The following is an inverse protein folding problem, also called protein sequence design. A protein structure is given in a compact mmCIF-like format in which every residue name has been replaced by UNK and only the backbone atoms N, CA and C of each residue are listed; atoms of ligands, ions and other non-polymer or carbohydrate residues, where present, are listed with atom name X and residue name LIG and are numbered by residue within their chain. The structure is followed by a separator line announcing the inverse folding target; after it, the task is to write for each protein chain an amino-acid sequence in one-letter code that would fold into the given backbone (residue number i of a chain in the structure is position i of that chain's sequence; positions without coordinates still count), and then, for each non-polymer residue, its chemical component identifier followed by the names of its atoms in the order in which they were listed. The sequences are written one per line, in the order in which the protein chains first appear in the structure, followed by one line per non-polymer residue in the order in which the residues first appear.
data_IF_752477810084
#
_entry.id   IF_752477810084
#
_cell.length_a   1.000
_cell.length_b   1.000
_cell.length_c   1.000
_cell.angle_alpha   90.00
_cell.angle_beta   90.00
_cell.angle_gamma   90.00
#
_symmetry.space_group_name_H-M   'P 1'
#
loop_
_entity.id
_entity.type
_entity.pdbx_description
1 polymer ?
#
# COMPACT_ATOMS: atom_id res chain seq x y z
N UNK A 1 4.25 -25.88 -23.12
CA UNK A 1 5.15 -25.70 -21.40
C UNK A 1 5.74 -24.40 -21.72
N UNK A 2 6.64 -24.43 -22.99
CA UNK A 2 7.77 -23.35 -22.57
C UNK A 2 7.24 -21.99 -22.55
N UNK A 3 6.18 -21.17 -23.17
CA UNK A 3 5.50 -20.10 -23.15
C UNK A 3 4.95 -19.95 -21.70
N UNK A 4 4.04 -21.06 -20.55
CA UNK A 4 3.71 -20.58 -19.10
C UNK A 4 5.04 -20.43 -18.60
N UNK A 5 6.18 -21.50 -18.56
CA UNK A 5 7.20 -21.04 -17.65
C UNK A 5 8.06 -19.37 -18.17
N UNK A 6 8.12 -19.21 -19.23
CA UNK A 6 8.64 -18.09 -19.76
C UNK A 6 8.06 -17.23 -19.36
N UNK A 7 6.88 -16.84 -19.08
CA UNK A 7 5.87 -16.13 -18.31
C UNK A 7 5.70 -16.12 -17.33
N UNK A 8 5.69 -16.98 -16.44
CA UNK A 8 5.70 -16.83 -14.37
C UNK A 8 7.43 -16.56 -14.16
N UNK A 9 8.08 -17.09 -15.23
CA UNK A 9 9.68 -16.51 -15.00
C UNK A 9 9.85 -14.96 -15.26
N UNK A 10 9.33 -14.08 -15.72
CA UNK A 10 8.85 -12.78 -16.19
C UNK A 10 8.23 -11.73 -15.10
N UNK A 11 7.14 -13.15 -14.87
CA UNK A 11 6.00 -12.35 -13.88
C UNK A 11 5.90 -12.53 -12.41
N UNK A 12 6.68 -13.39 -11.88
CA UNK A 12 6.59 -14.30 -10.62
C UNK A 12 6.36 -13.13 -9.62
N UNK A 13 7.30 -11.94 -9.87
CA UNK A 13 6.85 -10.97 -8.19
C UNK A 13 5.74 -10.55 -7.96
N UNK A 14 5.03 -10.15 -9.53
CA UNK A 14 3.81 -9.87 -9.35
C UNK A 14 2.75 -10.62 -8.85
N UNK A 15 2.78 -11.75 -9.56
CA UNK A 15 2.26 -12.92 -9.09
C UNK A 15 2.19 -13.53 -7.14
N UNK A 16 3.30 -13.23 -6.82
CA UNK A 16 3.66 -12.82 -5.39
C UNK A 16 2.77 -12.13 -4.71
N UNK A 17 3.10 -11.42 -4.93
CA UNK A 17 2.40 -9.66 -4.35
C UNK A 17 0.55 -10.02 -4.76
N UNK A 18 0.21 -10.46 -5.77
CA UNK A 18 -1.16 -10.59 -5.83
C UNK A 18 -1.92 -11.87 -5.07
N UNK A 19 -1.10 -12.88 -5.09
CA UNK A 19 -1.45 -13.93 -4.30
C UNK A 19 -1.47 -13.49 -2.64
N UNK A 20 -0.22 -12.96 -2.29
CA UNK A 20 0.09 -12.62 -0.82
C UNK A 20 -0.80 -11.32 -0.85
N UNK A 21 -1.42 -10.27 -1.33
CA UNK A 21 -2.46 -9.58 -0.99
C UNK A 21 -4.12 -10.10 -0.88
N UNK A 22 -4.01 -11.60 -1.45
CA UNK A 22 -5.67 -12.11 -1.38
C UNK A 22 -5.21 -12.94 0.07
N UNK A 23 -4.07 -13.00 1.17
CA UNK A 23 -3.96 -13.52 2.54
C UNK A 23 -5.11 -13.11 3.43
N UNK A 24 -4.74 -12.10 3.34
CA UNK A 24 -6.06 -11.27 4.20
C UNK A 24 -7.32 -11.28 4.28
N UNK A 25 -7.79 -11.46 3.16
CA UNK A 25 -9.17 -11.75 2.65
C UNK A 25 -9.37 -13.65 3.27
N UNK A 26 -8.88 -14.04 2.65
CA UNK A 26 -8.71 -15.41 2.78
C UNK A 26 -8.65 -15.87 3.84
N UNK A 27 -7.86 -15.11 5.33
CA UNK A 27 -7.69 -15.20 6.54
C UNK A 27 -9.05 -14.90 7.39
N UNK A 28 -9.85 -13.36 6.81
CA UNK A 28 -11.32 -13.25 7.21
C UNK A 28 -12.00 -14.08 7.09
N UNK A 29 -12.52 -14.70 5.93
CA UNK A 29 -13.67 -15.37 5.25
C UNK A 29 -13.29 -16.51 6.36
N UNK A 30 -12.03 -16.78 6.25
CA UNK A 30 -12.00 -18.64 7.08
C UNK A 30 -12.56 -18.04 8.75
N UNK A 31 -12.01 -16.99 9.52
CA UNK A 31 -12.09 -16.23 10.50
C UNK A 31 -13.58 -16.72 10.74
N UNK A 32 -14.57 -15.76 10.08
CA UNK A 32 -15.44 -15.68 10.36
C UNK A 32 -16.42 -17.12 10.05
N UNK A 33 -16.22 -17.51 9.13
CA UNK A 33 -16.77 -19.33 9.13
C UNK A 33 -16.79 -20.14 10.35
N UNK A 34 -15.55 -20.10 10.50
CA UNK A 34 -15.26 -20.79 12.44
C UNK A 34 -15.45 -19.85 13.02
N UNK A 35 -16.43 -19.12 13.00
CA UNK A 35 -17.08 -18.31 14.88
C UNK A 35 -15.59 -18.07 15.09
N UNK A 36 -14.44 -18.16 14.87
CA UNK A 36 -13.43 -18.33 16.05
C UNK A 36 -13.06 -16.54 16.70
N UNK A 37 -14.31 -15.77 16.65
CA UNK A 37 -13.75 -14.60 17.31
C UNK A 37 -15.05 -14.25 18.19
N UNK A 38 -14.95 -13.78 18.97
CA UNK A 38 -15.73 -13.51 20.50
C UNK A 38 -16.59 -12.12 20.02
N UNK A 39 -15.75 -11.09 19.16
CA UNK A 39 -16.00 -9.78 18.22
C UNK A 39 -15.67 -9.79 17.35
N UNK A 40 -16.86 -10.27 15.95
CA UNK A 40 -16.35 -10.36 14.99
C UNK A 40 -16.37 -9.15 14.15
N UNK A 41 -16.86 -7.79 14.38
CA UNK A 41 -17.15 -6.72 14.02
C UNK A 41 -15.42 -5.93 14.34
N UNK A 42 -14.86 -5.96 15.41
CA UNK A 42 -14.39 -5.37 15.79
C UNK A 42 -12.60 -5.93 15.46
N UNK A 43 -12.67 -7.60 15.55
CA UNK A 43 -11.77 -8.20 14.34
C UNK A 43 -11.32 -7.99 13.13
N UNK A 44 -12.75 -7.70 12.38
CA UNK A 44 -12.84 -7.76 11.43
C UNK A 44 -12.14 -6.72 10.66
N UNK A 45 -12.57 -5.36 11.59
CA UNK A 45 -12.66 -3.65 11.22
C UNK A 45 -10.78 -3.65 11.58
N UNK A 46 -9.90 -4.08 12.82
CA UNK A 46 -8.74 -4.32 13.10
C UNK A 46 -7.63 -4.54 11.99
N UNK A 47 -8.26 -5.94 11.43
CA UNK A 47 -7.34 -6.99 10.70
C UNK A 47 -7.43 -6.12 9.29
N UNK A 48 -8.77 -5.85 8.77
CA UNK A 48 -8.95 -4.93 7.17
C UNK A 48 -8.25 -3.78 7.66
N UNK A 49 -8.21 -2.94 8.51
CA UNK A 49 -7.26 -1.89 8.89
C UNK A 49 -5.57 -1.85 8.94
N UNK A 50 -5.28 -3.53 9.61
CA UNK A 50 -3.99 -3.64 9.37
C UNK A 50 -3.59 -4.37 8.38
N UNK A 51 -4.29 -4.72 7.28
CA UNK A 51 -3.83 -5.25 5.72
C UNK A 51 -3.65 -4.10 5.05
N UNK A 52 -4.40 -3.14 4.85
CA UNK A 52 -4.41 -1.65 4.35
C UNK A 52 -2.76 -1.27 4.80
N UNK A 53 -2.82 -1.01 6.00
CA UNK A 53 -1.44 -0.19 6.23
C UNK A 53 -0.37 -0.86 5.83
N UNK A 54 -0.33 -2.54 5.84
CA UNK A 54 0.94 -3.15 5.78
C UNK A 54 0.93 -3.16 4.35
N UNK A 55 0.13 -3.54 3.19
CA UNK A 55 0.25 -3.51 1.84
C UNK A 55 0.62 -2.01 1.44
N UNK A 56 -0.01 -0.56 1.91
CA UNK A 56 0.02 0.21 1.63
C UNK A 56 2.07 0.78 1.44
N UNK A 57 2.17 0.35 2.38
CA UNK A 57 3.56 0.30 2.91
C UNK A 57 4.77 -0.29 2.36
N UNK A 58 4.56 -1.45 2.09
CA UNK A 58 4.84 -2.93 1.19
C UNK A 58 5.40 -2.12 -0.30
N UNK A 59 3.83 -1.24 -1.05
CA UNK A 59 3.93 -0.63 -1.69
C UNK A 59 4.92 0.38 -2.19
N UNK A 60 4.93 1.69 -1.01
CA UNK A 60 5.70 2.38 -0.71
C UNK A 60 7.24 1.60 -1.15
N UNK A 61 7.56 0.46 -0.24
CA UNK A 61 8.79 0.49 -0.09
C UNK A 61 9.48 -0.41 -1.47
N UNK A 62 8.42 -0.79 -2.59
CA UNK A 62 9.55 -1.41 -3.70
C UNK A 62 10.06 -0.54 -4.43
N UNK A 63 10.48 0.98 -4.32
CA UNK A 63 10.48 1.73 -5.29
C UNK A 63 11.96 2.52 -4.74
N UNK A 64 12.14 2.31 -2.96
CA UNK A 64 13.49 2.61 -2.63
C UNK A 64 14.26 1.13 -2.67
N UNK A 65 13.74 -0.31 -2.39
CA UNK A 65 14.24 -1.54 -2.44
C UNK A 65 14.89 -1.68 -3.77
N UNK A 66 14.25 -1.15 -5.18
CA UNK A 66 14.97 -0.89 -6.04
C UNK A 66 16.19 0.16 -6.05
N UNK A 67 15.97 1.46 -5.60
CA UNK A 67 16.88 2.11 -5.33
C UNK A 67 18.05 1.88 -4.51
N UNK A 68 18.62 1.23 -3.79
CA UNK A 68 19.40 0.51 -3.25
C UNK A 68 19.60 -0.65 -3.31
N UNK A 69 18.65 -1.75 -3.19
CA UNK A 69 18.94 -2.82 -4.15
C UNK A 69 19.65 -2.87 -5.50
N UNK A 70 18.88 -2.60 -6.35
CA UNK A 70 19.16 -2.60 -7.64
C UNK A 70 17.85 -3.88 -8.37
N UNK A 71 17.18 -4.41 -7.64
CA UNK A 71 16.15 -5.70 -7.69
C UNK A 71 14.66 -4.67 -8.63
N UNK A 72 14.78 -4.80 -9.98
CA UNK A 72 13.79 -4.13 -10.73
C UNK A 72 12.79 -5.09 -10.60
N UNK A 73 12.65 -6.48 -10.04
CA UNK A 73 11.23 -7.23 -10.21
C UNK A 73 10.30 -6.53 -9.49
N UNK A 74 11.07 -6.20 -7.93
CA UNK A 74 10.28 -5.57 -7.08
C UNK A 74 9.13 -4.29 -7.64
N UNK A 75 9.55 -3.73 -8.60
CA UNK A 75 8.40 -2.57 -9.31
C UNK A 75 7.43 -2.99 -10.01
N UNK A 76 7.18 -4.62 -9.90
CA UNK A 76 5.85 -4.86 -10.55
C UNK A 76 4.86 -4.79 -9.50
N UNK A 77 5.21 -5.50 -8.46
CA UNK A 77 4.41 -5.49 -7.34
C UNK A 77 3.53 -3.95 -6.81
N UNK A 78 4.25 -2.95 -6.80
CA UNK A 78 4.26 -1.67 -6.28
C UNK A 78 2.11 -1.53 -6.84
N UNK A 79 2.19 -1.90 -7.77
CA UNK A 79 0.62 -1.76 -8.32
C UNK A 79 0.10 -2.78 -7.92
N UNK A 80 -0.27 -4.05 -7.80
CA UNK A 80 -1.38 -4.67 -7.22
C UNK A 80 -0.68 -4.45 -5.48
N UNK A 81 0.11 -4.17 -4.79
CA UNK A 81 0.17 -4.19 -2.83
C UNK A 81 -0.89 -2.99 -3.02
N UNK A 82 -0.76 -1.55 -4.02
CA UNK A 82 -1.01 -0.02 -3.90
C UNK A 82 -2.97 -0.04 -3.99
N UNK A 83 -3.57 -1.43 -4.90
CA UNK A 83 -4.41 -1.72 -5.42
C UNK A 83 -5.68 -2.41 -4.02
N UNK A 84 -4.76 -3.24 -3.62
CA UNK A 84 -5.08 -4.12 -2.34
C UNK A 84 -5.41 -3.14 -0.90
N UNK A 85 -4.10 -2.37 -1.00
CA UNK A 85 -4.20 -1.43 0.38
C UNK A 85 -5.41 -0.90 0.07
N UNK A 86 -5.90 0.08 -0.86
CA UNK A 86 -7.07 0.65 -0.99
C UNK A 86 -8.18 -0.47 -0.99
N UNK A 87 -8.20 -1.54 -1.47
CA UNK A 87 -9.51 -2.59 -1.48
C UNK A 87 -9.69 -2.68 0.16
N UNK A 88 -8.67 -3.30 0.92
CA UNK A 88 -9.10 -3.39 2.47
C UNK A 88 -9.22 -2.00 3.24
N UNK A 89 -8.53 -0.86 2.96
CA UNK A 89 -8.97 0.40 3.63
C UNK A 89 -10.33 0.82 3.14
N UNK A 90 -11.29 0.27 2.07
CA UNK A 90 -12.46 -0.21 1.48
C UNK A 90 -13.11 -0.62 1.93
N UNK A 91 -12.81 -1.75 2.71
CA UNK A 91 -13.59 -3.09 3.53
C UNK A 91 -13.47 -2.28 4.77
N UNK A 92 -12.24 -1.82 5.48
CA UNK A 92 -12.04 -1.13 6.91
C UNK A 92 -12.78 0.07 7.04
N UNK A 93 -13.59 0.70 6.04
CA UNK A 93 -14.11 1.90 5.96
C UNK A 93 -15.63 1.60 6.07
N UNK A 94 -16.18 0.62 5.12
CA UNK A 94 -17.61 -0.26 5.62
C UNK A 94 -17.72 -1.03 6.40
N UNK A 95 -16.90 -1.86 6.79
CA UNK A 95 -17.35 -2.10 8.24
C UNK A 95 -17.61 -1.41 9.57
N UNK A 96 -17.17 0.04 9.43
CA UNK A 96 -16.96 0.99 10.45
C UNK A 96 -18.41 1.52 10.26
N UNK A 97 -18.61 1.52 8.77
CA UNK A 97 -20.06 2.51 8.79
C UNK A 97 -21.10 1.11 8.83
N UNK A 98 -21.31 0.48 8.08
CA UNK A 98 -21.96 -0.60 8.36
C UNK A 98 -22.18 -1.30 9.55
N UNK A 99 -21.61 -1.93 10.01
CA UNK A 99 -21.30 -2.92 11.52
C UNK A 99 -21.53 -2.15 12.58
N UNK A 100 -20.46 -1.10 12.79
CA UNK A 100 -20.39 -0.10 14.27
C UNK A 100 -21.71 0.89 14.34
N UNK A 101 -22.19 1.25 12.56
CA UNK A 101 -23.11 2.27 12.83
C UNK A 101 -24.41 1.99 11.84
N UNK A 102 -24.61 0.98 11.84
CA UNK A 102 -26.08 0.42 11.50
C UNK A 102 -25.87 1.46 9.63
N UNK A 103 -25.02 1.15 9.09
CA UNK A 103 -25.47 2.42 7.85
C UNK A 103 -26.12 3.56 8.26
N UNK A 104 -26.06 4.18 9.36
CA UNK A 104 -26.89 5.35 9.96
C UNK A 104 -25.76 6.75 9.50
N UNK A 105 -25.63 7.23 8.37
CA UNK A 105 -24.55 8.20 8.06
C UNK A 105 -24.78 9.46 9.08
N UNK A 106 -26.02 9.89 9.43
CA UNK A 106 -26.39 10.78 10.13
C UNK A 106 -25.19 11.04 11.09
N UNK A 107 -25.34 9.68 12.07
CA UNK A 107 -24.53 9.54 13.54
C UNK A 107 -23.05 9.64 12.57
N UNK A 108 -22.69 8.87 12.05
CA UNK A 108 -21.36 8.41 11.37
C UNK A 108 -21.20 9.99 10.94
N UNK A 109 -21.69 11.02 10.47
CA UNK A 109 -20.92 12.66 9.99
C UNK A 109 -20.59 13.04 11.49
N UNK A 110 -21.54 13.36 12.17
CA UNK A 110 -22.27 14.15 13.25
C UNK A 110 -21.36 13.41 14.78
N UNK A 111 -20.87 12.25 15.08
CA UNK A 111 -20.53 11.89 15.97
C UNK A 111 -19.08 11.23 16.00
N UNK A 112 -19.11 10.45 14.81
CA UNK A 112 -17.50 9.82 14.48
C UNK A 112 -16.61 10.74 13.61
N UNK A 113 -17.07 11.46 12.36
CA UNK A 113 -15.82 12.17 11.37
C UNK A 113 -15.99 13.47 12.02
N UNK A 114 -16.65 14.57 12.57
CA UNK A 114 -16.68 15.58 13.58
C UNK A 114 -16.03 15.52 14.73
N UNK A 115 -15.96 14.72 15.69
CA UNK A 115 -15.77 14.51 16.73
C UNK A 115 -14.47 13.69 17.31
N UNK A 116 -14.07 12.79 16.69
CA UNK A 116 -12.66 12.06 16.62
C UNK A 116 -11.96 12.05 15.77
N UNK A 117 -10.84 13.06 16.03
CA UNK A 117 -9.74 13.26 15.11
C UNK A 117 -8.84 12.38 14.15
N UNK A 118 -9.08 11.12 14.93
CA UNK A 118 -8.21 10.06 14.13
C UNK A 118 -9.16 9.35 13.06
N UNK A 119 -10.50 10.00 13.20
CA UNK A 119 -11.26 9.33 11.73
C UNK A 119 -11.56 10.28 10.44
N UNK A 120 -10.92 11.59 11.01
CA UNK A 120 -10.76 12.82 9.98
C UNK A 120 -9.87 12.18 9.12
N UNK A 121 -8.25 11.85 9.81
CA UNK A 121 -7.10 11.68 9.29
C UNK A 121 -7.59 10.26 8.44
N UNK A 122 -8.10 9.32 8.84
CA UNK A 122 -8.41 7.54 8.33
C UNK A 122 -9.35 8.66 6.98
N UNK A 123 -10.21 8.77 6.56
CA UNK A 123 -11.06 8.89 5.80
C UNK A 123 -10.33 9.95 4.93
N UNK A 124 -9.05 10.88 5.41
CA UNK A 124 -8.73 11.88 4.80
C UNK A 124 -8.19 11.14 3.46
N UNK A 125 -6.88 9.83 4.38
CA UNK A 125 -6.29 9.04 3.60
C UNK A 125 -6.99 8.26 2.51
N UNK A 126 -8.05 7.64 3.53
CA UNK A 126 -8.68 7.13 2.08
C UNK A 126 -9.20 7.98 0.78
N UNK A 127 -9.97 8.90 1.16
CA UNK A 127 -10.59 9.95 -0.23
C UNK A 127 -8.96 10.45 -1.00
N UNK A 128 -7.80 10.16 -0.55
CA UNK A 128 -6.58 10.29 -1.06
C UNK A 128 -6.21 8.93 -2.28
N UNK A 129 -6.33 8.16 -1.70
CA UNK A 129 -6.10 6.37 -2.08
C UNK A 129 -7.69 6.37 -3.38
N UNK A 130 -8.49 6.58 -2.75
CA UNK A 130 -10.10 6.70 -4.12
C UNK A 130 -9.11 7.46 -5.47
N UNK A 131 -8.87 8.47 -5.72
CA UNK A 131 -8.29 8.92 -7.34
C UNK A 131 -7.17 7.89 -7.86
N UNK A 132 -6.05 7.58 -6.81
CA UNK A 132 -4.67 6.83 -7.35
C UNK A 132 -5.41 5.37 -7.57
N UNK A 133 -6.58 4.70 -7.36
CA UNK A 133 -6.87 3.43 -7.41
C UNK A 133 -7.95 3.85 -8.65
N UNK A 134 -8.78 4.26 -8.73
CA UNK A 134 -9.54 4.86 -10.14
C UNK A 134 -8.52 5.35 -11.43
N UNK A 135 -7.28 5.95 -11.28
CA UNK A 135 -6.14 6.08 -12.12
C UNK A 135 -5.00 5.59 -12.39
N UNK A 136 -5.19 4.51 -11.17
CA UNK A 136 -4.08 3.01 -11.88
C UNK A 136 -3.96 2.62 -13.56
N UNK A 137 -5.05 2.53 -14.21
CA UNK A 137 -5.28 1.94 -15.13
C UNK A 137 -4.52 2.68 -16.61
N UNK A 138 -4.35 1.70 -17.34
CA UNK A 138 -3.16 1.66 -18.44
C UNK A 138 -4.39 3.31 -19.23
N UNK A 139 -5.05 3.31 -19.10
CA UNK A 139 -5.98 4.57 -20.20
C UNK A 139 -5.94 5.58 -19.37
N UNK A 140 -5.94 5.47 -18.39
CA UNK A 140 -5.89 6.81 -17.50
C UNK A 140 -4.15 7.33 -17.55
N UNK A 141 -3.58 6.50 -16.97
CA UNK A 141 -2.06 6.73 -17.02
C UNK A 141 -1.55 7.70 -18.72
N UNK A 142 -2.17 7.33 -19.81
CA UNK A 142 -2.16 7.74 -21.18
C UNK A 142 -2.93 9.28 -21.22
N UNK A 143 -4.42 9.06 -20.53
CA UNK A 143 -5.24 10.40 -20.46
C UNK A 143 -4.10 11.61 -19.75
N UNK A 144 -3.72 11.31 -18.35
CA UNK A 144 -3.63 11.84 -17.59
C UNK A 144 -2.33 12.36 -17.98
N UNK A 145 -1.12 11.66 -18.24
CA UNK A 145 0.49 12.00 -19.14
C UNK A 145 0.91 12.19 -17.95
N UNK A 146 2.00 13.79 -17.53
CA UNK A 146 2.89 13.82 -16.99
C UNK A 146 1.74 14.26 -15.25
N UNK A 147 0.71 14.57 -15.68
CA UNK A 147 -0.01 14.78 -14.26
C UNK A 147 -0.17 13.85 -13.08
N UNK A 148 -0.65 12.43 -14.51
CA UNK A 148 -0.61 11.09 -13.66
C UNK A 148 0.58 10.92 -12.27
N UNK A 149 1.74 11.35 -12.69
CA UNK A 149 2.99 11.13 -11.82
C UNK A 149 2.45 12.12 -10.24
N UNK A 150 2.35 13.40 -11.14
CA UNK A 150 1.88 14.31 -9.84
C UNK A 150 0.90 13.67 -8.54
N UNK A 151 -0.32 13.34 -9.83
CA UNK A 151 -1.25 12.64 -8.55
C UNK A 151 -0.99 11.49 -7.58
N UNK A 152 -0.41 10.64 -8.02
CA UNK A 152 0.69 8.94 -7.52
C UNK A 152 1.57 9.75 -6.41
N UNK A 153 2.00 10.90 -6.59
CA UNK A 153 2.88 11.05 -5.45
C UNK A 153 2.13 11.53 -4.11
N UNK A 154 0.29 11.67 -4.07
CA UNK A 154 -0.22 12.01 -3.52
C UNK A 154 0.09 10.34 -2.08
N UNK A 155 0.13 9.44 -2.74
CA UNK A 155 0.53 8.23 -1.88
C UNK A 155 1.23 8.72 -0.60
N UNK A 156 2.22 9.75 -0.88
CA UNK A 156 3.05 9.79 0.36
C UNK A 156 1.90 10.36 1.17
N UNK A 157 1.04 11.15 1.42
CA UNK A 157 0.27 11.89 1.93
C UNK A 157 -0.30 10.70 2.61
N UNK A 158 -0.96 9.94 2.07
CA UNK A 158 -1.84 9.27 2.63
C UNK A 158 -1.57 8.29 3.44
N UNK A 159 -0.20 7.53 3.37
CA UNK A 159 0.96 6.88 4.11
C UNK A 159 1.09 7.96 5.03
N UNK A 160 1.40 9.18 5.07
CA UNK A 160 1.46 9.47 6.33
C UNK A 160 0.56 9.66 7.41
N UNK A 161 -0.62 10.44 6.72
CA UNK A 161 -2.00 10.06 7.45
C UNK A 161 -2.88 8.78 8.11
N UNK A 162 -2.27 7.93 7.16
CA UNK A 162 -2.74 6.30 7.54
C UNK A 162 -1.87 6.18 8.89
N UNK A 163 -0.50 6.11 9.19
CA UNK A 163 0.49 6.17 10.13
C UNK A 163 -0.54 7.25 11.38
N UNK A 164 -0.62 8.58 11.21
CA UNK A 164 -1.07 9.21 12.18
C UNK A 164 -2.68 8.77 12.49
N UNK A 165 -3.28 8.19 12.02
CA UNK A 165 -4.81 7.77 11.68
C UNK A 165 -4.43 6.34 12.87
N UNK A 166 -3.74 5.87 12.85
CA UNK A 166 -3.37 4.38 13.34
C UNK A 166 -2.59 5.06 15.08
N UNK A 167 -1.62 6.19 14.90
CA UNK A 167 -1.13 6.46 16.33
C UNK A 167 -2.36 7.56 16.74
N UNK A 168 -3.49 7.97 16.74
CA UNK A 168 -4.23 7.89 17.38
C UNK A 168 -5.14 7.70 18.18
N UNK A 169 -5.64 6.28 17.03
CA UNK A 169 -6.60 5.21 17.06
C UNK A 169 -5.92 4.86 18.79
N UNK A 170 -4.58 4.21 18.72
CA UNK A 170 -4.53 3.26 20.06
C UNK A 170 -3.82 4.33 20.92
N UNK A 171 -4.75 4.03 22.25
CA UNK A 171 -4.08 4.58 23.43
C UNK A 171 -3.07 3.77 24.78
N UNK A 172 -3.10 2.65 24.67
CA UNK A 172 -2.86 1.54 25.33
C UNK A 172 -1.12 1.45 24.81
N UNK A 173 -0.86 0.54 23.49
CA UNK A 173 0.51 0.38 22.88
C UNK A 173 0.74 0.91 21.81
N UNK A 174 1.61 1.70 21.59
CA UNK A 174 1.83 2.72 20.89
C UNK A 174 3.09 2.02 19.87
N UNK A 175 3.34 0.54 20.09
CA UNK A 175 4.48 0.35 19.46
C UNK A 175 4.33 -0.01 17.91
N UNK A 176 3.14 -0.13 17.30
CA UNK A 176 2.84 -0.64 16.09
C UNK A 176 2.86 0.41 15.20
N UNK A 177 2.26 1.58 15.91
CA UNK A 177 1.94 2.26 14.94
C UNK A 177 3.30 3.66 14.79
N UNK A 178 4.00 3.11 15.73
CA UNK A 178 5.63 4.02 16.22
C UNK A 178 6.44 3.18 14.93
N UNK A 179 6.87 1.67 15.12
CA UNK A 179 7.06 1.05 13.99
C UNK A 179 6.76 1.36 12.55
N UNK A 180 5.63 1.70 11.99
CA UNK A 180 5.16 1.40 10.70
C UNK A 180 5.44 3.42 10.72
N UNK A 181 5.26 4.12 11.60
CA UNK A 181 5.79 5.64 11.47
C UNK A 181 7.45 5.67 11.18
N UNK A 182 8.05 4.91 11.95
CA UNK A 182 9.54 4.36 11.54
C UNK A 182 10.12 4.34 9.70
N UNK A 183 9.61 3.12 9.82
CA UNK A 183 9.36 2.71 8.37
C UNK A 183 9.00 3.79 7.06
N UNK A 184 7.47 4.14 7.14
CA UNK A 184 7.44 5.52 6.36
C UNK A 184 8.48 6.91 6.28
N UNK A 185 8.46 6.44 7.82
CA UNK A 185 10.09 7.71 7.50
C UNK A 185 11.07 8.10 6.41
N UNK A 186 11.47 6.01 6.82
CA UNK A 186 12.70 6.13 6.19
C UNK A 186 12.46 6.07 4.67
N UNK A 187 11.48 5.07 4.52
CA UNK A 187 10.68 4.90 2.92
C UNK A 187 10.53 6.04 1.95
N UNK A 188 10.38 7.69 2.64
CA UNK A 188 10.47 8.68 2.83
C UNK A 188 11.48 9.33 2.01
N UNK A 189 12.65 9.46 3.70
CA UNK A 189 13.74 9.48 3.13
C UNK A 189 14.55 9.25 2.28
N UNK A 190 14.60 8.06 1.89
CA UNK A 190 15.12 7.21 0.72
C UNK A 190 14.95 7.45 -0.40
N UNK A 191 13.94 8.28 -1.13
CA UNK A 191 13.30 8.91 -2.11
C UNK A 191 13.70 10.50 -2.39
N UNK A 192 14.18 10.88 -1.39
CA UNK A 192 14.44 12.27 -1.02
C UNK A 192 15.49 12.21 -2.90
N UNK A 193 15.89 13.32 -3.48
CA UNK A 193 16.71 13.67 -4.81
C UNK A 193 18.22 13.21 -4.15
N UNK A 194 18.80 14.37 -3.02
CA UNK A 194 19.77 14.04 -2.76
C UNK A 194 20.40 12.72 -2.48
N UNK A 195 19.26 12.11 -1.43
CA UNK A 195 20.01 10.68 -0.84
C UNK A 195 20.03 9.60 -2.38
N UNK A 196 18.57 9.86 -3.09
CA UNK A 196 18.91 8.79 -4.36
C UNK A 196 20.04 9.10 -5.12
N UNK A 197 20.48 10.49 -4.72
CA UNK A 197 21.52 11.07 -5.89
C UNK A 197 23.11 10.13 -5.12
N UNK A 198 22.94 10.45 -4.21
CA UNK A 198 23.89 9.93 -2.86
C UNK A 198 24.36 8.17 -3.30
N UNK A 199 23.04 7.53 -3.66
CA UNK A 199 23.04 6.32 -3.05
C UNK A 199 23.38 5.81 -4.63
N UNK A 200 23.03 6.25 -5.80
CA UNK A 200 23.59 6.05 -6.93
C UNK A 200 24.89 6.53 -7.29
N UNK A 201 26.06 7.21 -6.66
CA UNK A 201 27.27 7.59 -6.90
C UNK A 201 28.06 6.43 -5.97
N UNK A 202 27.46 5.60 -4.90
CA UNK A 202 27.78 4.28 -4.53
C UNK A 202 27.84 2.86 -5.33
N UNK A 203 26.79 3.25 -6.14
CA UNK A 203 26.77 1.59 -6.86
C UNK A 203 28.16 1.66 -7.77
N UNK A 204 28.11 0.40 -7.92
CA UNK A 204 29.43 -0.29 -9.47
C UNK A 204 28.45 0.49 -10.65
N UNK A 205 29.31 1.18 -11.48
CA UNK A 205 28.85 1.66 -12.87
C UNK A 205 29.30 0.39 -13.04
N UNK A 206 28.39 -0.41 -13.74
CA UNK A 206 28.11 -1.59 -15.32
C UNK A 206 29.36 -1.13 -16.39
N UNK A 207 30.11 -2.40 -16.00
CA UNK A 207 31.01 -2.04 -17.23
C UNK A 207 31.15 -2.34 -18.41
N UNK A 208 31.54 -1.49 -19.36
CA UNK A 208 31.52 -1.74 -20.99
C UNK A 208 31.21 -3.14 -21.38
N UNK A 209 31.88 -4.15 -20.82
CA UNK A 209 31.67 -5.37 -21.32
C UNK A 209 29.94 -5.78 -20.76
N UNK A 210 29.48 -5.66 -19.67
CA UNK A 210 28.45 -6.13 -18.75
C UNK A 210 26.96 -4.96 -19.99
N UNK A 211 27.34 -4.31 -20.49
CA UNK A 211 26.43 -3.69 -21.55
C UNK A 211 26.11 -4.43 -22.53
N UNK A 212 27.45 -4.87 -23.28
CA UNK A 212 27.58 -5.57 -24.31
C UNK A 212 26.53 -6.76 -24.48
N UNK A 213 26.73 -7.45 -22.84
CA UNK A 213 26.34 -8.43 -22.68
C UNK A 213 24.33 -8.60 -22.62
N UNK A 214 24.21 -7.38 -21.61
CA UNK A 214 22.93 -7.09 -22.18
C UNK A 214 21.89 -7.09 -22.84
N UNK A 215 22.85 -6.51 -23.72
CA UNK A 215 22.31 -5.78 -25.51
C UNK A 215 22.22 -7.10 -26.16
N UNK A 216 23.00 -7.95 -25.72
CA UNK A 216 22.66 -9.69 -26.83
C UNK A 216 21.82 -10.47 -26.18
N UNK A 217 21.32 -10.33 -24.95
CA UNK A 217 20.58 -11.09 -23.95
C UNK A 217 18.72 -11.06 -24.27
N UNK A 218 18.89 -9.77 -24.75
CA UNK A 218 17.27 -9.35 -24.87
C UNK A 218 17.00 -9.11 -26.01
#
# INVERSE_FOLDING_TARGET
MKTVQSYIRKHWFWLLATIGGLIPLVQLTVGLWQGRWVDPVAETTSRTGSAAILLLVLSLACTPINTVFGFRPVLTARKPLGLYAFLYAGLHLLNFIGLDYGFDYQAFFDDALLQKRFMIVGFAAFLILLPLAITSTKGWMKRLGRNWKRLHQLVYVAGILAVLHYLWLVKIDITWPLIYGAIVAVLLVLRLPVIRRWINTLRPKPTPTGRLRAIAEG
#
